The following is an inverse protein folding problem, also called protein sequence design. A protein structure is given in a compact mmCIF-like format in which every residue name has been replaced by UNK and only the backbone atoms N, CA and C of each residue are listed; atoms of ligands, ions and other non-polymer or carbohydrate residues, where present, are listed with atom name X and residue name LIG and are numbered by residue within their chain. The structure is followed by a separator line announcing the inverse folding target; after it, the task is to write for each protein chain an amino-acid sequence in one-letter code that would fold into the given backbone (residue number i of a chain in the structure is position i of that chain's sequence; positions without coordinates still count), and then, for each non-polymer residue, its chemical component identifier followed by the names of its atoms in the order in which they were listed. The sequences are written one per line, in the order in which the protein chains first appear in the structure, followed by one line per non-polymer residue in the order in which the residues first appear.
data_IF_287168812448
#
_entry.id   IF_287168812448
#
_cell.length_a   1.000
_cell.length_b   1.000
_cell.length_c   1.000
_cell.angle_alpha   90.00
_cell.angle_beta   90.00
_cell.angle_gamma   90.00
#
_symmetry.space_group_name_H-M   'P 1'
#
loop_
_entity.id
_entity.type
_entity.pdbx_description
1 polymer ?
#
# COMPACT_ATOMS: atom_id res chain seq x y z
N UNK A 1 20.01 10.72 22.51
CA UNK A 1 20.30 9.07 21.93
C UNK A 1 21.74 9.15 21.99
N UNK A 2 21.63 7.62 22.56
CA UNK A 2 23.28 7.05 22.17
C UNK A 2 23.17 6.72 20.49
N UNK A 3 23.88 7.23 19.47
CA UNK A 3 23.86 7.04 17.87
C UNK A 3 24.45 5.52 17.47
N UNK A 4 24.43 5.11 16.44
CA UNK A 4 24.84 3.91 15.80
C UNK A 4 26.62 3.73 16.61
N UNK A 5 26.61 2.40 16.76
CA UNK A 5 28.14 2.10 17.63
C UNK A 5 28.32 0.42 17.26
N UNK A 6 29.06 -0.15 16.74
CA UNK A 6 29.21 -1.41 15.56
C UNK A 6 29.73 -2.64 16.66
N UNK A 7 29.93 -1.83 18.56
CA UNK A 7 29.80 -2.73 19.23
C UNK A 7 28.52 -3.14 20.04
N UNK A 8 27.24 -2.87 19.84
CA UNK A 8 25.86 -2.86 19.87
C UNK A 8 24.97 -3.86 18.53
N UNK A 9 25.70 -4.57 18.54
CA UNK A 9 24.90 -5.67 17.72
C UNK A 9 24.94 -6.85 18.26
N UNK A 10 23.77 -7.62 17.68
CA UNK A 10 23.52 -8.96 17.60
C UNK A 10 23.86 -10.27 16.85
N UNK A 11 24.99 -10.87 16.85
CA UNK A 11 25.85 -11.74 15.75
C UNK A 11 24.36 -12.66 15.05
N UNK A 12 24.46 -12.89 14.30
CA UNK A 12 23.33 -14.31 13.65
C UNK A 12 24.18 -14.63 12.32
N UNK A 13 23.68 -16.26 12.47
CA UNK A 13 24.94 -17.19 11.94
C UNK A 13 24.32 -17.40 10.13
N UNK A 14 25.17 -17.20 9.20
CA UNK A 14 24.47 -17.53 8.14
C UNK A 14 25.48 -17.65 7.18
N UNK A 15 25.36 -18.80 5.94
CA UNK A 15 26.03 -19.11 5.52
C UNK A 15 26.63 -18.27 3.96
N UNK A 16 27.89 -17.11 3.99
CA UNK A 16 27.80 -15.94 3.02
C UNK A 16 26.91 -15.19 2.60
N UNK A 17 26.30 -14.74 3.84
CA UNK A 17 25.44 -14.00 3.49
C UNK A 17 25.69 -12.52 2.49
N UNK A 18 25.13 -12.53 1.53
CA UNK A 18 24.97 -11.97 0.24
C UNK A 18 24.39 -10.35 -0.04
N UNK A 19 23.36 -10.55 0.84
CA UNK A 19 21.90 -9.27 1.00
C UNK A 19 20.63 -9.30 1.93
N UNK A 20 19.99 -8.82 2.37
CA UNK A 20 18.97 -8.55 3.82
C UNK A 20 17.60 -7.67 3.31
N UNK A 21 16.74 -8.72 3.31
CA UNK A 21 15.60 -7.57 3.66
C UNK A 21 14.71 -7.59 5.06
N UNK A 22 14.36 -6.88 5.20
CA UNK A 22 13.62 -6.75 6.72
C UNK A 22 11.93 -6.18 6.81
N UNK A 23 11.40 -7.00 6.66
CA UNK A 23 9.85 -6.86 6.69
C UNK A 23 9.06 -7.85 7.96
N UNK A 24 7.90 -7.62 8.00
CA UNK A 24 7.27 -8.43 8.80
C UNK A 24 6.79 -9.11 8.69
N UNK A 25 7.23 -11.03 7.94
CA UNK A 25 6.91 -11.50 7.32
C UNK A 25 5.57 -12.46 7.56
N UNK A 26 5.30 -12.64 8.73
CA UNK A 26 4.64 -13.89 9.33
C UNK A 26 3.40 -12.84 10.04
N UNK A 27 3.48 -11.66 10.20
CA UNK A 27 2.30 -10.82 10.74
C UNK A 27 2.15 -10.44 12.29
N UNK A 28 3.34 -11.11 12.61
CA UNK A 28 3.31 -11.09 14.27
C UNK A 28 3.81 -9.76 14.63
N UNK A 29 3.83 -8.62 14.00
CA UNK A 29 3.83 -7.20 14.64
C UNK A 29 5.29 -6.75 15.19
N UNK A 30 6.32 -7.86 14.70
CA UNK A 30 8.05 -7.85 14.96
C UNK A 30 8.71 -7.50 13.51
N UNK A 31 9.71 -7.04 12.87
CA UNK A 31 10.09 -7.22 12.20
C UNK A 31 11.17 -8.35 12.01
N UNK A 32 10.78 -9.07 10.66
CA UNK A 32 11.65 -10.54 10.62
C UNK A 32 12.77 -10.28 9.23
N UNK A 33 14.07 -10.78 9.14
CA UNK A 33 15.26 -10.50 8.67
C UNK A 33 15.16 -11.59 7.52
N UNK A 34 15.46 -11.25 6.71
CA UNK A 34 15.65 -12.43 5.47
C UNK A 34 16.90 -12.08 4.74
N UNK A 35 17.89 -13.37 4.85
CA UNK A 35 19.34 -12.69 4.47
C UNK A 35 19.40 -14.32 3.33
N UNK A 36 19.69 -14.03 2.00
CA UNK A 36 20.08 -14.44 0.80
C UNK A 36 21.87 -15.19 1.37
N UNK A 37 21.75 -16.44 1.19
CA UNK A 37 22.89 -17.13 1.15
C UNK A 37 24.24 -17.57 0.22
N UNK A 38 24.93 -18.03 -0.18
CA UNK A 38 25.89 -17.35 -1.25
C UNK A 38 26.21 -18.68 -1.48
N UNK A 39 27.23 -19.26 -0.12
CA UNK A 39 27.88 -20.78 -0.14
C UNK A 39 28.04 -21.11 0.82
N UNK A 40 28.13 -22.63 1.17
CA UNK A 40 28.48 -23.11 2.50
C UNK A 40 30.13 -22.92 2.69
N UNK A 41 30.45 -22.86 4.20
CA UNK A 41 31.64 -22.97 4.42
C UNK A 41 33.17 -23.72 3.95
N UNK A 42 32.47 -24.88 3.00
CA UNK A 42 33.71 -25.53 2.32
C UNK A 42 33.76 -25.12 0.60
N UNK A 43 32.81 -23.84 0.53
CA UNK A 43 33.06 -23.10 -1.16
C UNK A 43 31.70 -24.00 -1.79
N UNK A 44 30.93 -24.67 -1.34
CA UNK A 44 29.73 -25.35 -2.20
C UNK A 44 28.14 -24.71 -1.96
N UNK A 45 28.38 -23.92 -3.46
CA UNK A 45 27.64 -22.92 -3.71
C UNK A 45 25.56 -23.69 -3.79
N UNK A 46 25.93 -24.78 -2.55
CA UNK A 46 24.29 -25.26 -2.37
C UNK A 46 23.75 -24.60 -1.21
N UNK A 47 23.85 -23.54 -0.71
CA UNK A 47 23.98 -22.65 0.18
C UNK A 47 22.21 -22.54 0.05
N UNK A 48 21.33 -22.38 1.70
CA UNK A 48 20.17 -22.05 1.62
C UNK A 48 20.38 -20.45 2.34
N UNK A 49 19.15 -20.04 1.73
CA UNK A 49 18.77 -17.87 2.64
C UNK A 49 17.90 -18.90 3.68
N UNK A 50 18.26 -17.37 4.92
CA UNK A 50 17.99 -17.76 6.34
C UNK A 50 16.96 -17.09 6.40
N UNK A 51 16.01 -17.19 7.10
CA UNK A 51 14.87 -16.01 7.36
C UNK A 51 14.90 -16.24 9.03
N UNK A 52 15.26 -14.91 9.23
CA UNK A 52 14.73 -15.23 11.16
C UNK A 52 13.98 -13.92 11.56
N UNK A 53 12.83 -14.63 12.51
CA UNK A 53 12.06 -14.23 12.73
C UNK A 53 12.42 -13.23 14.20
N UNK A 54 11.81 -11.87 13.59
CA UNK A 54 12.08 -10.75 14.96
C UNK A 54 10.92 -11.34 16.25
N UNK A 55 11.10 -10.38 17.32
CA UNK A 55 10.95 -10.93 18.57
C UNK A 55 11.02 -10.13 19.66
N UNK A 56 10.27 -10.19 21.33
CA UNK A 56 10.31 -9.16 22.19
C UNK A 56 12.01 -9.46 22.44
N UNK A 57 12.33 -10.54 22.04
CA UNK A 57 14.22 -10.63 22.80
C UNK A 57 14.81 -10.38 21.66
N UNK A 58 14.14 -10.02 20.65
CA UNK A 58 15.43 -9.52 19.36
C UNK A 58 15.34 -11.40 18.60
N UNK A 59 16.22 -10.95 17.67
CA UNK A 59 16.56 -11.76 16.66
C UNK A 59 17.51 -13.01 17.34
N UNK A 60 17.65 -14.84 16.84
CA UNK A 60 17.77 -15.59 17.06
C UNK A 60 18.17 -16.63 16.32
N UNK A 61 19.26 -17.51 16.44
CA UNK A 61 19.68 -17.95 15.58
C UNK A 61 18.91 -19.51 15.56
N UNK A 62 18.25 -20.07 17.01
CA UNK A 62 17.05 -20.91 16.96
C UNK A 62 15.82 -20.40 16.47
N UNK A 63 15.34 -19.35 15.79
CA UNK A 63 13.98 -18.45 15.14
C UNK A 63 14.64 -18.16 14.04
N UNK A 64 14.62 -19.15 13.05
CA UNK A 64 14.84 -18.94 11.90
C UNK A 64 14.13 -20.11 11.34
N UNK A 65 13.76 -20.04 9.57
CA UNK A 65 13.39 -20.66 8.86
C UNK A 65 14.40 -21.00 7.76
N UNK A 66 15.36 -21.97 7.31
CA UNK A 66 16.17 -22.29 6.06
C UNK A 66 15.15 -22.08 4.79
N UNK A 67 15.41 -21.41 3.62
CA UNK A 67 14.68 -21.20 2.84
C UNK A 67 15.70 -22.08 1.18
N UNK A 68 14.56 -22.79 0.42
CA UNK A 68 15.83 -23.78 -0.19
C UNK A 68 16.32 -23.17 -1.29
N UNK A 69 16.64 -22.15 -1.59
CA UNK A 69 17.63 -21.48 -2.37
C UNK A 69 19.06 -22.37 -2.58
N UNK A 70 19.67 -21.80 -4.10
CA UNK A 70 20.98 -22.35 -3.95
C UNK A 70 21.81 -21.71 -4.66
N UNK A 71 22.53 -20.73 -3.28
CA UNK A 71 23.58 -19.98 -3.50
C UNK A 71 22.92 -18.60 -3.96
N UNK A 72 21.84 -18.02 -4.00
CA UNK A 72 22.01 -16.59 -4.09
C UNK A 72 22.65 -15.94 -3.72
N UNK A 73 22.95 -14.89 -4.97
CA UNK A 73 23.91 -14.30 -5.03
C UNK A 73 23.08 -12.65 -5.14
N UNK A 74 23.29 -11.94 -4.12
CA UNK A 74 22.60 -10.61 -3.72
C UNK A 74 20.68 -11.01 -3.85
N UNK A 75 19.89 -9.74 -3.12
CA UNK A 75 18.57 -9.50 -3.48
C UNK A 75 18.72 -8.47 -4.21
N UNK A 76 17.54 -8.20 -4.77
CA UNK A 76 16.71 -7.24 -5.67
C UNK A 76 15.06 -7.28 -5.05
N UNK A 77 14.73 -6.61 -4.59
CA UNK A 77 13.31 -5.72 -4.42
C UNK A 77 12.84 -4.77 -4.80
N UNK A 78 11.80 -4.74 -4.56
CA UNK A 78 10.69 -2.90 -4.19
C UNK A 78 11.13 -2.37 -3.10
N UNK A 79 11.97 -1.35 -2.54
CA UNK A 79 11.12 -0.89 -1.19
C UNK A 79 9.59 -0.82 -0.97
N UNK A 80 9.85 -1.61 0.24
CA UNK A 80 8.57 -1.74 1.05
C UNK A 80 7.98 -0.75 1.74
N UNK A 81 6.88 0.22 1.23
CA UNK A 81 6.30 1.34 1.77
C UNK A 81 6.46 2.68 0.44
N UNK A 82 5.89 3.50 1.57
CA UNK A 82 5.97 4.59 0.24
C UNK A 82 7.82 5.49 0.43
N UNK A 83 8.36 5.63 -0.26
CA UNK A 83 9.79 6.43 -0.29
C UNK A 83 10.06 7.51 0.98
N UNK A 84 9.22 8.27 0.67
CA UNK A 84 8.65 9.53 1.65
C UNK A 84 8.77 9.20 3.24
N UNK A 85 7.22 8.49 3.26
CA UNK A 85 7.05 8.19 4.67
C UNK A 85 7.44 7.05 5.26
N UNK A 86 7.76 5.56 4.05
CA UNK A 86 7.96 4.37 4.95
C UNK A 86 6.79 3.63 5.66
N UNK A 87 5.50 4.34 5.25
CA UNK A 87 4.17 4.13 5.45
C UNK A 87 3.73 2.75 4.34
N UNK A 88 3.08 2.09 4.45
CA UNK A 88 2.56 0.87 3.54
C UNK A 88 1.52 1.09 3.42
N UNK A 89 0.85 2.77 2.64
CA UNK A 89 -0.17 3.05 1.91
C UNK A 89 0.55 3.89 0.33
N UNK A 90 0.09 3.86 -0.51
CA UNK A 90 0.40 4.48 -1.22
C UNK A 90 -0.97 5.28 -2.33
N UNK A 91 -0.90 6.47 -2.58
CA UNK A 91 -2.14 6.96 -2.75
C UNK A 91 -1.95 7.01 -4.98
N UNK A 92 -3.22 6.93 -5.42
CA UNK A 92 -2.92 7.90 -7.06
C UNK A 92 -4.20 8.25 -7.18
N UNK A 93 -4.20 9.00 -7.76
CA UNK A 93 -5.39 10.21 -7.87
C UNK A 93 -5.70 10.00 -9.39
N UNK A 94 -6.55 9.85 -10.02
CA UNK A 94 -7.51 10.05 -11.10
C UNK A 94 -6.83 11.08 -11.86
N UNK A 95 -7.34 10.74 -13.35
CA UNK A 95 -7.60 11.95 -14.27
C UNK A 95 -8.72 13.00 -13.84
N UNK A 96 -8.63 13.86 -14.15
CA UNK A 96 -9.79 14.86 -13.76
C UNK A 96 -10.67 14.59 -14.93
N UNK A 97 -12.18 14.27 -14.58
CA UNK A 97 -13.62 13.79 -15.53
C UNK A 97 -14.20 15.29 -15.48
N UNK A 98 -14.17 16.02 -16.87
CA UNK A 98 -15.03 16.75 -17.37
C UNK A 98 -16.53 16.24 -17.50
N UNK A 99 -17.43 17.46 -16.79
CA UNK A 99 -18.70 17.11 -17.79
C UNK A 99 -19.43 18.26 -17.96
N UNK A 100 -20.13 18.30 -19.16
CA UNK A 100 -20.59 19.49 -19.79
C UNK A 100 -21.97 20.43 -19.16
N UNK A 101 -22.37 19.49 -18.19
CA UNK A 101 -23.49 20.01 -17.27
C UNK A 101 -22.69 20.15 -15.65
N UNK A 102 -23.41 20.51 -14.69
CA UNK A 102 -23.01 20.27 -13.26
C UNK A 102 -23.53 18.94 -12.63
N UNK A 103 -22.58 18.37 -11.82
CA UNK A 103 -22.94 16.40 -11.42
C UNK A 103 -22.58 16.54 -10.24
N UNK A 104 -23.02 15.74 -9.73
CA UNK A 104 -22.84 15.01 -7.85
C UNK A 104 -22.28 13.54 -8.63
N UNK A 105 -21.47 13.25 -7.37
CA UNK A 105 -20.82 11.76 -7.37
C UNK A 105 -22.03 10.99 -6.14
N UNK A 106 -23.06 10.04 -6.72
CA UNK A 106 -24.01 9.05 -6.54
C UNK A 106 -23.90 7.73 -6.05
N UNK A 107 -22.55 7.46 -6.62
CA UNK A 107 -22.21 6.19 -6.23
C UNK A 107 -20.74 6.03 -7.03
N UNK A 108 -19.47 4.87 -6.06
CA UNK A 108 -18.71 4.89 -6.49
C UNK A 108 -18.62 2.92 -6.45
N UNK A 109 -17.84 2.11 -7.72
CA UNK A 109 -18.16 0.86 -7.86
C UNK A 109 -16.91 0.62 -8.02
N UNK A 110 -16.19 -0.53 -7.96
CA UNK A 110 -14.47 -0.98 -8.58
C UNK A 110 -14.64 -2.56 -8.07
N UNK A 111 -13.99 -2.84 -8.79
CA UNK A 111 -13.21 -4.65 -9.09
C UNK A 111 -11.46 -4.48 -8.13
N UNK A 112 -11.43 -5.42 -7.18
CA UNK A 112 -9.84 -5.29 -6.74
C UNK A 112 -9.59 -6.80 -6.35
N UNK A 113 -8.87 -6.85 -6.30
CA UNK A 113 -8.00 -8.33 -5.46
C UNK A 113 -6.64 -7.78 -4.23
N UNK A 114 -7.54 -8.26 -3.00
CA UNK A 114 -7.02 -7.64 -1.81
C UNK A 114 -6.44 -8.77 -1.05
N UNK A 115 -5.43 -9.57 -1.32
CA UNK A 115 -4.87 -10.51 -0.86
C UNK A 115 -4.15 -10.59 0.68
N UNK A 116 -3.76 -11.35 1.30
CA UNK A 116 -2.41 -11.64 2.67
C UNK A 116 -3.24 -9.82 3.34
N UNK A 117 -4.45 -9.48 3.68
CA UNK A 117 -4.83 -8.57 4.15
C UNK A 117 -4.51 -6.88 3.93
N UNK A 118 -4.25 -6.90 2.31
CA UNK A 118 -4.53 -5.84 2.08
C UNK A 118 -5.37 -5.38 1.67
N UNK A 119 -5.82 -3.78 1.58
CA UNK A 119 -7.04 -3.18 1.14
C UNK A 119 -6.68 -1.74 0.59
N UNK A 120 -7.60 -1.18 -0.26
CA UNK A 120 -8.06 -0.44 -1.16
C UNK A 120 -9.52 0.40 -0.75
N UNK A 121 -9.03 1.88 -0.37
CA UNK A 121 -9.90 2.85 -0.39
C UNK A 121 -10.07 4.11 -0.80
N UNK A 122 -11.44 4.53 -1.34
CA UNK A 122 -11.31 5.51 -2.69
C UNK A 122 -12.07 6.57 -1.54
N UNK A 123 -11.50 8.17 -1.95
CA UNK A 123 -12.11 9.16 -1.83
C UNK A 123 -12.69 9.87 -3.34
N UNK A 124 -13.72 10.62 -3.08
CA UNK A 124 -14.05 11.49 -4.34
C UNK A 124 -13.94 12.64 -4.66
N UNK A 125 -13.71 13.74 -5.09
CA UNK A 125 -13.54 15.23 -4.77
C UNK A 125 -14.89 15.64 -6.42
N UNK A 126 -15.65 16.84 -6.14
CA UNK A 126 -15.68 17.52 -7.42
C UNK A 126 -15.79 19.09 -6.64
N UNK A 127 -15.30 19.84 -8.15
CA UNK A 127 -15.22 21.24 -8.41
C UNK A 127 -15.75 21.80 -9.69
N UNK A 128 -16.39 23.33 -9.71
CA UNK A 128 -17.40 23.84 -10.50
C UNK A 128 -16.72 24.12 -11.37
N UNK A 129 -14.89 24.18 -11.39
CA UNK A 129 -13.98 24.21 -12.29
C UNK A 129 -12.55 23.19 -12.03
N UNK A 130 -11.64 23.67 -12.89
CA UNK A 130 -10.49 22.75 -12.65
C UNK A 130 -9.50 23.07 -11.05
N UNK A 131 -9.39 24.23 -10.99
CA UNK A 131 -8.64 25.46 -10.14
C UNK A 131 -9.80 24.63 -8.84
N UNK A 132 -10.95 25.16 -8.53
CA UNK A 132 -12.02 25.25 -7.24
C UNK A 132 -11.58 23.29 -7.23
N UNK A 133 -11.31 22.10 -8.16
CA UNK A 133 -11.37 21.08 -8.04
C UNK A 133 -9.86 20.91 -6.78
N UNK A 134 -9.36 21.46 -7.32
CA UNK A 134 -7.75 21.22 -6.93
C UNK A 134 -7.62 21.52 -5.63
N UNK A 135 -8.58 22.61 -4.93
CA UNK A 135 -8.66 22.94 -3.81
C UNK A 135 -9.98 22.09 -2.67
N UNK A 136 -10.52 21.16 -3.63
CA UNK A 136 -11.83 20.85 -2.61
C UNK A 136 -11.45 19.94 -2.30
N UNK A 137 -11.80 19.57 -1.06
CA UNK A 137 -11.71 18.31 -0.09
C UNK A 137 -12.02 17.17 -0.75
N UNK A 138 -11.00 16.11 -0.32
CA UNK A 138 -11.49 14.67 -0.63
C UNK A 138 -12.61 14.09 0.47
N UNK A 139 -13.30 13.36 0.15
CA UNK A 139 -14.58 12.95 0.74
C UNK A 139 -15.03 11.77 0.20
N UNK A 140 -15.33 11.33 1.67
CA UNK A 140 -16.24 9.58 1.58
C UNK A 140 -17.52 9.64 1.84
N UNK A 141 -17.89 8.74 2.02
CA UNK A 141 -19.69 8.72 2.38
C UNK A 141 -20.01 9.79 3.96
N UNK A 142 -19.26 9.78 5.11
CA UNK A 142 -20.10 10.45 6.02
C UNK A 142 -18.97 11.95 5.83
N UNK A 143 -18.54 12.27 4.84
CA UNK A 143 -18.30 13.54 4.51
C UNK A 143 -16.45 13.80 4.29
N UNK A 144 -16.17 15.32 4.66
CA UNK A 144 -14.68 15.28 4.37
C UNK A 144 -13.68 14.68 5.09
N UNK A 145 -12.47 14.13 4.64
CA UNK A 145 -11.43 13.15 4.66
C UNK A 145 -12.15 11.79 5.18
N UNK A 146 -13.21 11.47 5.28
CA UNK A 146 -13.49 9.95 5.21
C UNK A 146 -13.55 8.90 4.15
N UNK A 147 -13.54 8.02 3.80
CA UNK A 147 -12.88 7.30 2.73
C UNK A 147 -14.73 5.74 2.53
N UNK A 148 -14.64 5.42 1.44
CA UNK A 148 -14.79 4.87 0.68
C UNK A 148 -14.32 3.47 1.09
N UNK A 149 -14.80 2.50 2.17
CA UNK A 149 -13.91 0.74 1.98
C UNK A 149 -14.82 0.15 1.33
N UNK A 150 -15.51 0.31 0.72
CA UNK A 150 -16.21 -0.62 -0.08
C UNK A 150 -17.01 0.07 -1.00
N UNK A 151 -17.63 -0.57 -2.31
CA UNK A 151 -18.34 -0.22 -3.71
C UNK A 151 -20.05 0.07 -2.53
N UNK A 152 -19.96 1.63 -3.01
CA UNK A 152 -21.38 1.87 -2.27
C UNK A 152 -22.01 2.95 -3.37
N UNK A 153 -23.26 3.30 -2.82
CA UNK A 153 -24.46 4.35 -3.81
C UNK A 153 -24.90 5.30 -2.03
N UNK A 154 -24.46 6.65 -2.62
CA UNK A 154 -25.06 7.34 -1.60
C UNK A 154 -26.79 7.83 -1.07
N UNK A 155 -26.95 8.20 -0.29
CA UNK A 155 -28.43 8.73 -0.01
C UNK A 155 -28.53 10.01 -0.73
N UNK A 156 -27.72 11.03 -1.27
CA UNK A 156 -27.28 12.35 -1.98
C UNK A 156 -26.16 12.47 -2.52
N UNK A 157 -25.98 12.96 -3.93
CA UNK A 157 -24.98 12.90 -4.65
C UNK A 157 -23.65 13.76 -3.66
N UNK A 158 -23.11 13.64 -3.81
CA UNK A 158 -21.65 14.20 -3.49
C UNK A 158 -21.27 15.37 -4.50
N UNK A 159 -21.46 16.36 -4.07
CA UNK A 159 -20.79 18.24 -4.44
C UNK A 159 -21.55 18.31 -5.26
N UNK A 160 -21.39 19.55 -6.03
CA UNK A 160 -22.05 20.04 -7.46
C UNK A 160 -21.24 20.51 -8.22
N UNK A 161 -20.52 20.17 -9.67
CA UNK A 161 -19.87 20.94 -10.58
C UNK A 161 -19.30 20.08 -11.71
N UNK A 162 -18.49 20.53 -12.38
CA UNK A 162 -18.46 19.80 -13.62
C UNK A 162 -16.83 19.23 -13.84
N UNK A 163 -15.81 19.36 -12.86
CA UNK A 163 -14.84 18.67 -12.78
C UNK A 163 -15.01 17.26 -11.45
N UNK A 164 -14.71 16.36 -12.11
CA UNK A 164 -14.90 15.36 -10.97
C UNK A 164 -13.71 14.31 -10.98
N UNK A 165 -13.24 14.02 -10.14
CA UNK A 165 -12.49 13.42 -9.23
C UNK A 165 -12.14 12.49 -8.43
N UNK A 166 -11.32 11.16 -8.48
CA UNK A 166 -11.05 10.10 -7.24
C UNK A 166 -9.80 9.73 -7.04
N UNK A 167 -9.39 9.34 -5.83
CA UNK A 167 -8.07 8.81 -5.52
C UNK A 167 -8.69 7.68 -4.39
N UNK A 168 -7.65 6.51 -5.20
CA UNK A 168 -7.24 5.25 -4.93
C UNK A 168 -6.45 5.57 -3.81
N UNK A 169 -6.63 4.27 -3.03
CA UNK A 169 -4.93 4.24 -1.31
C UNK A 169 -5.40 2.76 -1.38
N UNK A 170 -3.97 2.64 -2.04
CA UNK A 170 -3.70 1.00 -2.06
C UNK A 170 -3.03 0.82 -0.75
N UNK A 171 -3.14 -0.39 0.39
CA UNK A 171 -2.36 -0.23 1.77
C UNK A 171 -2.16 -1.54 1.65
N UNK A 172 -1.31 -1.84 1.90
CA UNK A 172 -0.34 -3.43 2.62
C UNK A 172 -0.31 -3.56 4.14
N UNK A 173 -0.10 -3.97 4.70
CA UNK A 173 0.10 -4.94 5.92
C UNK A 173 0.94 -4.74 6.41
N UNK A 174 1.67 -5.14 5.84
CA UNK A 174 2.97 -5.81 6.41
C UNK A 174 4.19 -5.16 5.20
N UNK A 175 3.50 -4.68 4.27
CA UNK A 175 4.45 -4.26 2.81
C UNK A 175 4.94 -5.08 1.86
N UNK A 176 4.44 -6.62 2.08
CA UNK A 176 4.72 -7.49 1.15
C UNK A 176 3.65 -7.80 -0.21
N UNK A 177 2.70 -7.48 0.29
CA UNK A 177 1.56 -7.54 -0.82
C UNK A 177 0.78 -6.18 -1.08
N UNK A 178 0.23 -5.80 -1.83
CA UNK A 178 -0.70 -4.45 -2.14
C UNK A 178 -1.85 -5.30 -3.08
N UNK A 179 -3.32 -4.15 -2.85
CA UNK A 179 -4.42 -4.87 -4.03
C UNK A 179 -4.00 -4.07 -5.00
N UNK A 180 -4.59 -5.20 -6.32
CA UNK A 180 -4.61 -5.00 -7.74
C UNK A 180 -5.99 -4.21 -8.27
N UNK A 181 -6.08 -3.55 -8.04
CA UNK A 181 -7.08 -2.45 -9.08
C UNK A 181 -7.48 -2.94 -10.30
N UNK A 182 -8.82 -3.78 -10.61
CA UNK A 182 -9.17 -3.96 -12.07
C UNK A 182 -9.40 -2.51 -12.82
N UNK A 183 -10.30 -1.99 -12.15
CA UNK A 183 -11.76 -0.98 -12.82
C UNK A 183 -12.31 -0.32 -11.46
N UNK A 184 -12.41 0.97 -11.79
CA UNK A 184 -12.99 1.67 -11.05
C UNK A 184 -14.55 2.32 -12.29
N UNK A 185 -15.57 2.42 -11.68
CA UNK A 185 -16.54 3.61 -12.20
C UNK A 185 -17.79 4.68 -11.05
N UNK A 186 -17.62 5.54 -11.35
CA UNK A 186 -18.57 6.72 -10.51
C UNK A 186 -19.55 6.66 -11.52
N UNK A 187 -21.06 6.81 -10.61
CA UNK A 187 -22.19 6.88 -11.24
C UNK A 187 -22.29 8.55 -10.98
N UNK A 188 -22.74 9.42 -12.32
CA UNK A 188 -22.82 10.60 -11.83
C UNK A 188 -24.11 11.23 -12.05
N UNK A 189 -24.99 12.05 -11.22
CA UNK A 189 -26.01 12.70 -10.96
C UNK A 189 -26.25 14.41 -11.50
N UNK A 190 -26.87 14.59 -12.75
CA UNK A 190 -27.14 15.80 -12.99
C UNK A 190 -27.51 16.48 -11.66
N UNK A 191 -26.90 18.02 -11.09
CA UNK A 191 -27.34 18.49 -10.05
C UNK A 191 -28.03 19.76 -10.16
N UNK A 192 -28.91 20.10 -11.52
CA UNK A 192 -30.18 20.76 -11.71
C UNK A 192 -31.20 20.78 -11.69
N UNK A 193 -32.33 21.80 -10.80
CA UNK A 193 -33.55 21.43 -11.36
C UNK A 193 -34.13 21.21 -12.62
N UNK A 194 -34.46 20.67 -13.35
CA UNK A 194 -34.95 20.87 -14.65
C UNK A 194 -35.79 21.41 -14.59
N UNK A 195 -35.87 22.96 -14.83
CA UNK A 195 -36.57 23.81 -15.69
C UNK A 195 -37.92 22.93 -16.30
N UNK A 196 -38.87 22.49 -15.80
CA UNK A 196 -39.75 22.05 -16.89
C UNK A 196 -40.56 23.37 -18.00
N UNK A 197 -40.64 23.48 -18.63
CA UNK A 197 -41.26 24.67 -19.74
C UNK A 197 -42.55 25.13 -19.16
#
# INVERSE_FOLDING_TARGET
EQGFSAARRTGLLTDSGSGALALDFNGDGWLDLSVACHARPNGDHRAQSSLFFGGPDGFSDYRKLLLPTEGSHDITHVDAGHIYHRRFEIAWTSSIHETATPVGVAAIRWSAETPLGSRIRFQVRVGVDRDRLEEAAWTGPTGPASFFDAPDRLAAALGNGRCVQYRAWFMSRDGSNYPLLRDVALELEPTGKQDKP
#
